data_IF_160650425325
#
_entry.id   IF_160650425325
#
_cell.length_a   1.000
_cell.length_b   1.000
_cell.length_c   1.000
_cell.angle_alpha   90.00
_cell.angle_beta   90.00
_cell.angle_gamma   90.00
#
_symmetry.space_group_name_H-M   'P 1'
#
loop_
_entity.id
_entity.type
_entity.pdbx_description
1 polymer ?
#
# COMPACT_ATOMS: atom_id res chain seq x y z
N UNK A 1 -23.66 -14.61 4.34
CA UNK A 1 -24.29 -14.62 6.17
C UNK A 1 -23.16 -13.00 6.02
N UNK A 2 -24.17 -11.77 6.18
CA UNK A 2 -23.44 -10.67 6.61
C UNK A 2 -22.60 -10.81 7.98
N UNK A 3 -21.49 -9.73 7.87
CA UNK A 3 -21.08 -10.06 9.10
C UNK A 3 -20.95 -8.56 9.97
N UNK A 4 -21.19 -8.85 11.09
CA UNK A 4 -21.52 -7.40 12.01
C UNK A 4 -20.65 -6.55 12.00
N UNK A 5 -20.42 -5.24 11.45
CA UNK A 5 -20.00 -4.18 11.61
C UNK A 5 -19.13 -4.12 12.80
N UNK A 6 -20.44 -3.93 13.75
CA UNK A 6 -20.37 -3.62 15.23
C UNK A 6 -18.71 -3.89 16.00
N UNK A 7 -18.25 -5.66 15.01
CA UNK A 7 -17.07 -6.15 15.99
C UNK A 7 -15.56 -5.49 15.23
N UNK A 8 -15.19 -4.71 16.38
CA UNK A 8 -13.97 -4.05 16.03
C UNK A 8 -13.02 -4.29 15.54
N UNK A 9 -12.82 -5.97 16.03
CA UNK A 9 -11.01 -6.27 15.51
C UNK A 9 -11.32 -6.82 14.02
N UNK A 10 -12.51 -7.19 14.19
CA UNK A 10 -13.06 -7.73 12.60
C UNK A 10 -12.85 -6.97 11.83
N UNK A 11 -13.43 -5.57 12.12
CA UNK A 11 -13.67 -4.53 10.69
C UNK A 11 -12.09 -4.06 11.12
N UNK A 12 -11.12 -4.14 11.85
CA UNK A 12 -10.17 -3.20 11.82
C UNK A 12 -8.68 -4.37 11.12
N UNK A 13 -8.85 -5.77 11.32
CA UNK A 13 -8.71 -6.80 10.10
C UNK A 13 -9.10 -6.35 8.38
N UNK A 14 -10.08 -5.99 8.45
CA UNK A 14 -9.97 -6.20 7.51
C UNK A 14 -10.36 -4.71 6.62
N UNK A 15 -10.18 -3.74 7.70
CA UNK A 15 -9.74 -2.41 6.99
C UNK A 15 -8.91 -2.33 6.72
N UNK A 16 -8.86 -1.67 5.12
CA UNK A 16 -7.36 -1.61 4.21
C UNK A 16 -7.80 -0.27 3.74
N UNK A 17 -6.63 0.73 3.61
CA UNK A 17 -6.66 1.49 2.73
C UNK A 17 -6.57 1.60 1.60
N UNK A 18 -6.44 0.23 1.00
CA UNK A 18 -6.71 -0.41 -0.43
C UNK A 18 -8.75 -0.61 -0.65
N UNK A 19 -8.98 -1.34 0.60
CA UNK A 19 -10.27 -1.87 0.26
C UNK A 19 -11.55 -0.43 0.32
N UNK A 20 -12.01 0.18 -0.71
CA UNK A 20 -12.54 1.10 -0.96
C UNK A 20 -13.27 1.00 -0.10
N UNK A 21 -14.34 1.73 0.26
CA UNK A 21 -15.56 1.73 1.33
C UNK A 21 -16.31 1.38 0.45
N UNK A 22 -16.58 0.90 -0.59
CA UNK A 22 -17.04 -0.14 -1.62
C UNK A 22 -17.61 -1.52 -1.61
N UNK A 23 -16.05 -2.24 -1.21
CA UNK A 23 -15.69 -3.11 -1.51
C UNK A 23 -16.20 -3.62 0.49
N UNK A 24 -16.36 -3.47 1.81
CA UNK A 24 -16.28 -3.60 2.66
C UNK A 24 -17.87 -3.44 3.27
N UNK A 25 -18.68 -2.34 2.46
CA UNK A 25 -20.20 -1.97 2.56
C UNK A 25 -20.33 -3.30 1.74
N UNK A 26 -20.21 -3.91 0.86
CA UNK A 26 -20.49 -5.13 0.31
C UNK A 26 -20.05 -6.15 1.27
N UNK A 27 -19.34 -6.56 2.01
CA UNK A 27 -19.08 -7.35 2.97
C UNK A 27 -19.85 -7.34 4.22
N UNK A 28 -20.25 -6.39 4.78
CA UNK A 28 -20.81 -6.02 5.88
C UNK A 28 -22.66 -5.74 5.71
N UNK A 29 -22.44 -5.60 4.21
CA UNK A 29 -23.89 -5.23 3.82
C UNK A 29 -24.46 -4.02 4.29
N UNK A 30 -23.62 -3.02 4.03
CA UNK A 30 -24.09 -1.75 4.33
C UNK A 30 -23.57 -0.51 3.30
N UNK A 31 -24.00 0.88 3.61
CA UNK A 31 -23.33 1.97 3.07
C UNK A 31 -22.04 2.23 3.57
N UNK A 32 -21.48 3.01 2.30
CA UNK A 32 -19.94 3.54 1.57
C UNK A 32 -20.10 4.62 3.31
N UNK A 33 -21.04 5.29 3.80
CA UNK A 33 -21.22 6.59 4.70
C UNK A 33 -20.99 5.64 6.07
N UNK A 34 -21.55 4.80 5.85
CA UNK A 34 -21.95 4.29 7.57
C UNK A 34 -20.58 3.24 8.01
N UNK A 35 -20.22 2.97 6.62
CA UNK A 35 -18.28 2.45 6.78
C UNK A 35 -17.05 3.62 7.33
N UNK A 36 -17.35 4.69 6.51
CA UNK A 36 -16.60 6.33 6.63
C UNK A 36 -16.95 6.44 8.26
N UNK A 37 -17.63 6.27 8.57
CA UNK A 37 -18.76 7.01 9.74
C UNK A 37 -17.39 5.77 10.93
N UNK A 38 -17.93 4.45 10.84
CA UNK A 38 -17.08 3.39 11.85
C UNK A 38 -15.55 3.98 11.41
N UNK A 39 -14.78 3.78 10.54
CA UNK A 39 -13.63 3.63 10.27
C UNK A 39 -13.40 5.17 10.94
N UNK A 40 -13.98 6.45 11.04
CA UNK A 40 -13.73 7.38 11.56
C UNK A 40 -13.43 7.15 13.16
N UNK A 41 -14.94 6.88 13.80
CA UNK A 41 -15.09 6.14 15.40
C UNK A 41 -14.01 5.36 15.43
N UNK A 42 -13.30 4.91 15.30
CA UNK A 42 -12.40 3.75 15.51
C UNK A 42 -10.25 4.56 14.99
N UNK A 43 -10.41 5.05 14.69
CA UNK A 43 -9.10 5.92 14.75
C UNK A 43 -8.58 4.95 13.65
N UNK A 44 -9.03 4.73 12.66
CA UNK A 44 -8.53 3.90 11.03
C UNK A 44 -8.61 4.53 10.19
N UNK A 45 -8.58 6.29 10.61
CA UNK A 45 -8.05 7.23 9.40
C UNK A 45 -7.06 8.10 10.40
N UNK A 46 -5.97 8.20 9.19
CA UNK A 46 -5.41 9.88 9.84
C UNK A 46 -6.18 11.36 9.74
N UNK A 47 -5.79 11.70 10.84
CA UNK A 47 -6.10 13.11 11.52
C UNK A 47 -5.13 14.04 11.61
N UNK A 48 -5.71 15.46 11.89
CA UNK A 48 -4.76 16.54 12.16
C UNK A 48 -5.17 16.57 13.38
N UNK A 49 -3.70 17.86 13.63
CA UNK A 49 -3.87 17.98 15.90
C UNK A 49 -4.86 18.85 15.86
N UNK A 50 -6.13 19.18 14.94
CA UNK A 50 -7.12 19.63 15.65
C UNK A 50 -8.68 18.65 15.55
N UNK A 51 -8.00 17.33 15.43
CA UNK A 51 -8.83 15.55 15.34
C UNK A 51 -9.83 15.90 14.07
N UNK A 52 -9.56 16.42 13.08
CA UNK A 52 -10.23 16.50 11.51
C UNK A 52 -9.73 15.54 10.95
N UNK A 53 -10.34 14.67 9.92
CA UNK A 53 -10.18 13.31 9.30
C UNK A 53 -9.15 13.91 8.13
N UNK A 54 -7.87 13.68 7.52
CA UNK A 54 -7.32 14.20 7.07
C UNK A 54 -7.46 13.48 5.53
N UNK A 55 -7.29 13.62 4.60
CA UNK A 55 -6.49 12.74 3.35
C UNK A 55 -5.27 13.08 3.19
N UNK A 56 -4.20 12.13 3.43
CA UNK A 56 -2.51 12.26 3.56
C UNK A 56 -2.50 11.75 2.29
N UNK A 57 -1.49 12.58 1.21
CA UNK A 57 -1.12 11.69 -0.23
C UNK A 57 -0.32 11.06 -0.08
N UNK A 58 0.42 10.72 -1.10
CA UNK A 58 1.53 8.96 -0.98
C UNK A 58 2.97 9.84 -0.27
N UNK A 59 3.54 11.34 -0.39
CA UNK A 59 4.53 11.77 -0.98
C UNK A 59 5.23 12.21 0.71
N UNK A 60 3.90 13.14 1.35
CA UNK A 60 3.61 13.46 2.28
C UNK A 60 3.69 12.04 3.51
N UNK A 61 3.31 11.27 3.19
CA UNK A 61 3.48 9.73 4.25
C UNK A 61 4.47 9.05 4.08
N UNK A 62 5.42 9.12 2.69
CA UNK A 62 6.40 8.61 2.56
C UNK A 62 7.68 9.06 3.14
N UNK A 63 7.29 10.61 3.20
CA UNK A 63 8.49 11.41 4.17
C UNK A 63 8.30 10.97 5.56
N UNK A 64 6.95 11.44 6.16
CA UNK A 64 7.24 10.24 7.67
C UNK A 64 7.84 9.16 7.58
N UNK A 65 6.99 8.06 6.65
CA UNK A 65 7.68 6.66 6.38
C UNK A 65 9.30 6.42 5.98
N UNK A 66 9.98 7.52 5.51
CA UNK A 66 11.58 7.36 5.11
C UNK A 66 12.19 7.68 6.91
N UNK A 67 11.47 8.11 7.85
CA UNK A 67 12.60 9.09 8.68
C UNK A 67 12.08 7.69 9.59
N UNK A 68 13.72 7.39 11.26
CA UNK A 68 13.55 6.51 11.85
C UNK A 68 12.56 6.90 13.09
N UNK A 69 11.77 7.37 12.31
CA UNK A 69 10.19 7.48 13.70
C UNK A 69 9.68 6.02 13.83
N UNK A 70 9.51 5.57 15.17
CA UNK A 70 8.80 4.22 15.20
C UNK A 70 7.44 4.27 14.85
N UNK A 71 6.57 3.32 13.98
CA UNK A 71 5.09 3.10 13.70
C UNK A 71 4.47 3.75 14.35
N UNK A 72 4.55 3.67 16.05
CA UNK A 72 3.54 3.81 17.16
C UNK A 72 3.74 5.78 17.27
N UNK A 73 5.36 6.35 16.67
CA UNK A 73 5.48 8.30 16.69
C UNK A 73 4.83 8.23 15.85
N UNK A 74 4.54 7.15 14.42
CA UNK A 74 3.79 8.26 13.07
C UNK A 74 2.23 8.06 13.60
N UNK A 75 1.58 7.11 14.21
CA UNK A 75 0.41 6.95 14.62
C UNK A 75 -0.23 8.35 15.31
N UNK A 76 1.04 8.34 16.37
CA UNK A 76 0.36 9.26 17.43
C UNK A 76 0.16 10.73 16.52
N UNK A 77 1.31 10.80 15.69
CA UNK A 77 1.10 12.05 14.84
C UNK A 77 0.08 12.12 13.65
N UNK A 78 -0.29 11.08 13.58
CA UNK A 78 -1.36 11.17 12.64
C UNK A 78 -2.80 11.12 13.12
N UNK A 79 -2.87 11.10 14.67
CA UNK A 79 -3.96 10.00 15.59
C UNK A 79 -4.35 9.03 15.18
N UNK A 80 -4.31 8.34 15.26
CA UNK A 80 -4.69 6.96 14.30
C UNK A 80 -3.82 5.94 15.15
N UNK A 81 -4.89 4.49 14.73
CA UNK A 81 -4.39 2.97 15.52
C UNK A 81 -2.36 2.58 14.56
N UNK A 82 -1.80 2.03 14.98
CA UNK A 82 -0.70 1.86 14.52
C UNK A 82 -0.99 0.68 13.65
N UNK A 83 -1.88 0.01 13.43
CA UNK A 83 -2.50 -0.74 12.30
C UNK A 83 -2.50 0.01 11.25
N UNK A 84 -3.81 1.50 11.32
CA UNK A 84 -4.00 2.20 10.38
C UNK A 84 -2.20 2.60 9.52
N UNK A 85 -1.67 2.76 10.34
CA UNK A 85 -0.20 3.39 9.76
C UNK A 85 0.32 2.20 8.89
N UNK A 86 0.29 1.18 9.26
CA UNK A 86 0.99 -0.30 8.52
C UNK A 86 0.02 -0.37 7.42
N UNK A 87 -1.12 -0.07 7.81
CA UNK A 87 -2.02 -0.36 6.13
C UNK A 87 -1.95 0.72 5.08
N UNK A 88 -1.85 2.11 5.55
CA UNK A 88 -1.60 3.10 5.04
C UNK A 88 -0.25 2.87 4.00
N UNK A 89 0.81 2.23 4.57
CA UNK A 89 2.28 1.59 3.96
C UNK A 89 2.23 0.96 2.83
N UNK A 90 1.68 0.01 3.08
CA UNK A 90 1.07 -0.83 2.29
C UNK A 90 0.00 -0.28 0.95
N UNK A 91 -0.87 0.60 1.57
CA UNK A 91 -1.33 1.40 0.44
C UNK A 91 -0.99 1.51 -0.25
N UNK A 92 0.56 2.61 0.49
CA UNK A 92 1.21 3.42 -0.69
C UNK A 92 2.71 2.65 -1.24
N UNK A 93 2.32 1.45 -1.20
CA UNK A 93 3.62 0.49 -1.64
C UNK A 93 4.82 0.69 -1.08
N UNK A 94 4.30 1.40 0.15
CA UNK A 94 6.13 1.85 0.82
C UNK A 94 6.56 0.66 1.77
N UNK A 95 7.99 -0.12 1.43
CA UNK A 95 7.99 -1.29 1.72
C UNK A 95 7.94 -1.38 3.52
N UNK A 96 8.24 -2.62 3.76
CA UNK A 96 7.76 -3.28 4.93
C UNK A 96 9.08 -2.04 5.84
N UNK A 97 8.91 -1.77 6.89
CA UNK A 97 9.74 -1.27 8.06
C UNK A 97 10.30 -2.31 8.94
N UNK A 98 11.38 -3.22 8.27
CA UNK A 98 11.13 -4.09 9.05
C UNK A 98 11.78 -4.00 10.33
N UNK A 99 11.08 -4.21 11.41
CA UNK A 99 11.53 -3.72 12.87
C UNK A 99 11.49 -5.20 13.51
N UNK A 100 11.33 -6.33 12.75
CA UNK A 100 11.93 -7.44 12.75
C UNK A 100 13.23 -8.06 12.58
N UNK A 101 13.64 -7.48 11.25
CA UNK A 101 14.57 -8.18 10.32
C UNK A 101 15.91 -8.04 11.06
N UNK A 102 16.03 -6.66 11.90
CA UNK A 102 17.83 -6.31 12.86
C UNK A 102 18.05 -7.70 13.92
N UNK A 103 17.00 -8.26 14.18
CA UNK A 103 17.26 -8.99 15.38
C UNK A 103 17.11 -10.20 15.17
N UNK A 104 16.54 -11.03 14.26
CA UNK A 104 16.31 -12.64 13.83
C UNK A 104 16.93 -12.83 12.10
N UNK A 105 18.02 -12.23 12.13
CA UNK A 105 19.37 -12.21 10.67
C UNK A 105 20.40 -12.85 10.97
N UNK A 106 20.63 -13.10 12.11
CA UNK A 106 21.95 -13.80 12.21
C UNK A 106 22.48 -14.88 12.00
N UNK A 107 20.98 -15.74 11.90
CA UNK A 107 21.51 -17.22 11.49
C UNK A 107 20.89 -17.06 9.88
N UNK A 108 21.21 -17.98 8.82
CA UNK A 108 21.28 -18.50 7.64
C UNK A 108 21.07 -18.15 6.20
N UNK A 109 22.33 -17.55 5.83
CA UNK A 109 22.34 -16.69 4.32
C UNK A 109 21.65 -17.31 3.32
N UNK A 110 21.24 -17.02 1.83
CA UNK A 110 22.05 -16.85 1.18
C UNK A 110 22.41 -15.15 0.70
N UNK A 111 23.74 -14.84 0.51
CA UNK A 111 23.98 -13.53 -0.34
C UNK A 111 22.71 -13.15 -0.94
N UNK A 112 21.96 -12.52 -1.47
CA UNK A 112 21.07 -11.24 -2.36
C UNK A 112 21.50 -10.21 -2.44
N UNK A 113 22.76 -9.91 -3.49
CA UNK A 113 23.43 -8.96 -4.07
C UNK A 113 22.75 -7.98 -3.70
N UNK A 114 22.86 -6.54 -3.32
CA UNK A 114 22.65 -5.59 -3.29
C UNK A 114 22.78 -4.67 -4.56
N UNK A 115 21.82 -4.48 -5.45
CA UNK A 115 21.75 -3.35 -6.05
C UNK A 115 21.15 -3.49 -8.15
N UNK A 116 20.92 -4.44 -7.83
CA UNK A 116 20.28 -5.00 -9.18
C UNK A 116 18.81 -4.30 -9.30
N UNK A 117 18.46 -3.05 -10.14
CA UNK A 117 17.64 -2.77 -10.79
C UNK A 117 16.50 -3.87 -11.23
N UNK A 118 15.77 -3.59 -10.35
CA UNK A 118 14.17 -4.68 -11.38
C UNK A 118 14.12 -4.45 -12.91
N UNK A 119 14.17 -3.35 -13.14
CA UNK A 119 13.82 -2.71 -14.60
C UNK A 119 15.53 -2.60 -15.44
N UNK A 120 15.84 -3.76 -15.92
CA UNK A 120 17.10 -4.42 -17.01
C UNK A 120 16.69 -3.53 -18.49
N UNK A 121 17.70 -2.97 -19.09
CA UNK A 121 17.79 -2.87 -20.22
C UNK A 121 16.49 -3.64 -21.29
N UNK A 122 16.72 -5.36 -21.42
CA UNK A 122 16.20 -6.16 -21.76
C UNK A 122 14.53 -6.45 -21.59
N UNK A 123 13.96 -5.44 -20.60
CA UNK A 123 12.73 -5.59 -20.11
C UNK A 123 12.13 -4.23 -20.51
N UNK A 124 12.67 -3.58 -20.43
CA UNK A 124 12.71 -2.07 -20.89
C UNK A 124 12.24 -2.13 -22.27
N UNK A 125 13.05 -3.38 -23.10
CA UNK A 125 12.59 -3.63 -24.62
C UNK A 125 11.74 -4.34 -24.76
N UNK A 126 11.11 -4.94 -24.11
CA UNK A 126 10.04 -5.62 -23.69
C UNK A 126 8.56 -5.20 -23.68
N UNK A 127 8.76 -4.33 -22.47
CA UNK A 127 7.68 -3.40 -22.41
C UNK A 127 7.50 -2.30 -23.91
N UNK A 128 8.32 -1.48 -23.95
CA UNK A 128 8.67 -0.48 -25.47
C UNK A 128 8.10 -1.15 -26.76
N UNK A 129 7.87 -2.59 -26.86
CA UNK A 129 7.64 -3.66 -27.90
C UNK A 129 5.90 -3.78 -27.47
N UNK A 130 5.75 -4.07 -26.12
CA UNK A 130 4.03 -4.35 -25.81
C UNK A 130 3.37 -3.00 -26.71
N UNK A 131 3.68 -1.83 -27.13
CA UNK A 131 3.20 -0.92 -27.48
C UNK A 131 2.05 0.29 -26.42
N UNK A 132 1.97 -0.26 -24.90
CA UNK A 132 1.00 0.01 -24.07
C UNK A 132 -0.15 -0.49 -24.33
N UNK A 133 -0.02 -1.82 -24.92
CA UNK A 133 -1.53 -2.81 -25.46
C UNK A 133 -1.91 -3.83 -24.06
N UNK A 134 -3.33 -2.67 -23.41
CA UNK A 134 -2.86 -3.95 -22.43
C UNK A 134 -3.28 -5.48 -22.43
N UNK A 135 -3.91 -5.78 -23.36
CA UNK A 135 -3.53 -7.67 -23.43
C UNK A 135 -2.09 -7.79 -23.63
N UNK A 136 -1.14 -7.03 -23.80
CA UNK A 136 0.28 -7.55 -23.85
C UNK A 136 1.22 -7.13 -22.37
N UNK A 137 0.59 -6.20 -21.94
CA UNK A 137 1.20 -5.96 -20.22
C UNK A 137 0.58 -7.15 -19.40
N UNK A 138 -1.15 -7.60 -19.16
CA UNK A 138 -1.25 -8.52 -18.72
C UNK A 138 -0.83 -9.90 -18.77
N UNK A 139 -0.09 -9.63 -20.04
CA UNK A 139 0.87 -11.05 -20.53
C UNK A 139 2.40 -10.85 -19.76
N UNK A 140 2.90 -9.49 -20.16
CA UNK A 140 4.15 -9.31 -19.59
C UNK A 140 4.16 -9.34 -18.05
N UNK A 141 2.75 -9.36 -17.17
CA UNK A 141 2.65 -9.39 -15.57
C UNK A 141 2.61 -10.68 -15.23
N UNK A 142 2.19 -11.64 -15.67
CA UNK A 142 2.15 -12.92 -15.53
C UNK A 142 3.49 -13.16 -15.90
N UNK A 143 4.25 -13.08 -16.87
CA UNK A 143 6.12 -13.79 -17.11
C UNK A 143 6.77 -12.62 -16.08
N UNK A 144 6.59 -11.70 -15.80
CA UNK A 144 7.55 -10.71 -15.41
C UNK A 144 7.27 -10.78 -13.68
N UNK A 145 6.24 -11.48 -13.10
CA UNK A 145 5.62 -11.92 -11.87
C UNK A 145 5.55 -10.56 -10.67
N UNK A 146 5.06 -9.08 -12.28
CA UNK A 146 4.98 -8.28 -11.30
C UNK A 146 3.38 -7.55 -11.92
N UNK A 147 2.64 -6.79 -11.33
CA UNK A 147 1.38 -5.69 -11.21
C UNK A 147 1.34 -5.33 -12.94
N UNK A 148 0.72 -5.45 -13.31
CA UNK A 148 -0.04 -4.65 -15.02
C UNK A 148 0.30 -3.23 -14.91
N UNK A 149 -0.44 -2.64 -13.42
CA UNK A 149 -0.65 -1.32 -13.36
C UNK A 149 1.14 -0.88 -12.83
N UNK A 150 2.07 -1.39 -12.36
CA UNK A 150 3.47 -0.84 -12.46
C UNK A 150 4.10 -1.32 -13.76
N UNK A 151 3.89 -1.84 -14.85
CA UNK A 151 4.63 -2.21 -16.24
C UNK A 151 3.62 -1.41 -16.77
N UNK A 152 2.42 -0.85 -16.76
CA UNK A 152 2.13 -0.04 -17.52
C UNK A 152 2.31 1.58 -17.30
N UNK A 153 2.96 1.81 -16.23
CA UNK A 153 3.58 3.24 -15.48
C UNK A 153 5.31 2.93 -16.21
N UNK A 154 6.06 2.08 -16.29
CA UNK A 154 6.96 1.89 -16.93
C UNK A 154 6.81 2.68 -18.20
N UNK A 155 5.84 1.24 -18.92
CA UNK A 155 5.88 1.81 -19.97
C UNK A 155 5.60 3.36 -20.79
N UNK A 156 4.67 3.71 -19.94
CA UNK A 156 4.37 5.77 -20.14
C UNK A 156 5.79 6.28 -19.57
N UNK A 157 6.87 5.97 -18.71
CA UNK A 157 8.09 6.67 -18.76
C UNK A 157 9.20 6.43 -19.77
N UNK A 158 9.13 5.75 -20.28
CA UNK A 158 9.82 4.64 -21.84
C UNK A 158 9.67 5.43 -22.61
N UNK A 159 8.00 5.36 -22.89
CA UNK A 159 7.19 7.26 -23.80
C UNK A 159 7.93 8.19 -23.90
N UNK A 160 7.60 8.61 -22.96
CA UNK A 160 8.23 10.23 -22.67
C UNK A 160 9.61 10.27 -22.95
N UNK A 161 10.78 9.44 -22.65
CA UNK A 161 12.08 9.62 -23.07
C UNK A 161 12.54 9.12 -24.28
N UNK A 162 12.02 8.52 -25.00
CA UNK A 162 11.87 8.48 -27.07
C UNK A 162 11.70 9.81 -27.63
#
# INVERSE_FOLDING_TARGET
MALNIENRDGFAELWDANTKALLMAQIYSCTKGRIYHWAVKHDLRPRDPKGRVIQIDRDEFAALWAGQKPTRQIASELRCTERAVLRLADYFELGSRDIRAAAKAVELTPRTVPGASFWTHERDELIRASGGRYSAIADLSKELGIAAPKIMARWHRLRVKA
#
